data_IF_427814235625
#
_entry.id   IF_427814235625
#
_cell.length_a   1.000
_cell.length_b   1.000
_cell.length_c   1.000
_cell.angle_alpha   90.00
_cell.angle_beta   90.00
_cell.angle_gamma   90.00
#
_symmetry.space_group_name_H-M   'P 1'
#
loop_
_entity.id
_entity.type
_entity.pdbx_description
1 polymer ?
#
# COMPACT_ATOMS: atom_id res chain seq x y z
N UNK A 1 -7.65 -17.46 -17.14
CA UNK A 1 -7.93 -16.18 -16.40
C UNK A 1 -6.13 -16.00 -15.27
N UNK A 2 -6.00 -15.33 -15.20
CA UNK A 2 -4.51 -14.83 -14.25
C UNK A 2 -4.65 -15.46 -13.14
N UNK A 3 -4.29 -16.45 -12.64
CA UNK A 3 -3.88 -16.97 -11.14
C UNK A 3 -3.82 -15.92 -10.08
N UNK A 4 -3.66 -14.92 -10.39
CA UNK A 4 -3.42 -14.12 -9.31
C UNK A 4 -4.96 -13.01 -9.28
N UNK A 5 -5.08 -13.00 -8.28
CA UNK A 5 -6.40 -12.48 -8.01
C UNK A 5 -5.81 -10.80 -7.79
N UNK A 6 -6.08 -10.04 -8.85
CA UNK A 6 -6.36 -8.48 -8.59
C UNK A 6 -6.78 -7.96 -6.58
N UNK A 7 -6.05 -7.43 -6.17
CA UNK A 7 -6.97 -6.93 -4.94
C UNK A 7 -6.83 -5.25 -5.07
N UNK A 8 -7.82 -4.72 -4.28
CA UNK A 8 -7.94 -3.61 -4.11
C UNK A 8 -6.99 -2.92 -3.68
N UNK A 9 -6.84 -1.70 -3.93
CA UNK A 9 -5.20 -1.36 -3.16
C UNK A 9 -5.60 -0.54 -2.35
N UNK A 10 -7.28 -0.13 -1.39
CA UNK A 10 -7.48 0.46 -0.13
C UNK A 10 -7.46 -1.20 0.74
N UNK A 11 -7.47 -1.82 -0.01
CA UNK A 11 -7.16 -3.30 1.29
C UNK A 11 -5.56 -3.62 1.66
N UNK A 12 -4.86 -3.40 0.70
CA UNK A 12 -3.08 -3.74 0.80
C UNK A 12 -2.98 -2.15 1.29
N UNK A 13 -3.27 -1.13 1.27
CA UNK A 13 -3.11 0.13 2.06
C UNK A 13 -3.35 -0.04 3.60
N UNK A 14 -4.72 -0.92 3.79
CA UNK A 14 -5.08 -1.06 5.13
C UNK A 14 -3.65 -1.89 5.54
N UNK A 15 -3.35 -3.54 4.69
CA UNK A 15 -2.40 -4.08 5.33
C UNK A 15 -1.51 -3.59 5.53
N UNK A 16 -1.11 -2.69 4.94
CA UNK A 16 0.71 -2.04 4.90
C UNK A 16 0.73 -1.24 5.95
N UNK A 17 -0.27 -0.75 6.51
CA UNK A 17 -0.25 0.42 7.15
C UNK A 17 -0.24 -0.31 8.90
N UNK A 18 -1.23 -1.38 8.83
CA UNK A 18 -0.84 -2.40 9.51
C UNK A 18 0.10 -2.98 10.35
N UNK A 19 1.22 -3.08 9.38
CA UNK A 19 2.73 -3.58 9.19
C UNK A 19 3.42 -2.82 9.76
N UNK A 20 3.02 -1.63 9.88
CA UNK A 20 3.87 -0.53 10.61
C UNK A 20 4.31 0.57 9.38
N UNK A 21 3.98 0.63 7.64
CA UNK A 21 4.53 0.94 7.20
C UNK A 21 3.77 2.93 6.91
N UNK A 22 4.66 3.76 6.44
CA UNK A 22 4.13 4.90 7.17
C UNK A 22 3.93 5.84 5.41
N UNK A 23 3.31 6.58 5.29
CA UNK A 23 3.04 7.16 4.01
C UNK A 23 4.18 8.59 4.09
N UNK A 24 5.11 8.01 3.22
CA UNK A 24 6.01 9.11 3.12
C UNK A 24 5.94 10.08 2.04
N UNK A 25 5.38 10.04 1.07
CA UNK A 25 4.82 10.96 -0.05
C UNK A 25 3.90 10.32 -0.57
N UNK A 26 2.74 11.57 -1.06
CA UNK A 26 2.10 11.39 -2.08
C UNK A 26 1.68 12.11 -3.39
N UNK A 27 1.78 11.80 -4.82
CA UNK A 27 1.45 12.59 -5.40
C UNK A 27 -0.15 12.19 -6.24
N UNK A 28 -0.92 12.96 -6.29
CA UNK A 28 -2.15 12.46 -6.67
C UNK A 28 -2.62 11.04 -5.52
N UNK A 29 -3.47 10.13 -6.38
CA UNK A 29 -3.61 9.14 -6.11
C UNK A 29 -2.44 7.97 -5.68
N UNK A 30 -1.06 8.10 -6.13
CA UNK A 30 -0.17 7.44 -5.86
C UNK A 30 0.38 7.71 -4.57
N UNK A 31 0.55 6.62 -3.59
CA UNK A 31 1.10 6.73 -2.39
C UNK A 31 2.59 6.10 -2.00
N UNK A 32 4.00 6.53 -1.80
CA UNK A 32 4.63 6.16 -1.41
C UNK A 32 4.87 5.92 0.13
N UNK A 33 5.43 4.83 0.48
CA UNK A 33 5.20 4.52 1.62
C UNK A 33 6.41 3.62 1.98
N UNK A 34 6.71 4.15 3.49
CA UNK A 34 8.31 3.47 3.95
C UNK A 34 7.94 3.01 5.29
N UNK A 35 8.92 2.15 5.65
CA UNK A 35 8.77 1.78 6.82
C UNK A 35 10.18 2.10 7.84
N UNK A 36 10.22 2.55 9.08
CA UNK A 36 11.54 3.22 9.71
C UNK A 36 11.86 1.96 9.78
N UNK A 37 13.40 2.00 9.06
CA UNK A 37 14.59 1.50 9.83
C UNK A 37 15.28 2.43 10.24
#
# INVERSE_FOLDING_TARGET
>A
MSQWSATKAKQVLKALKSIGWKIKRQTGSHKILEISG
#
